data_IF_485446102317
#
_entry.id   IF_485446102317
#
_cell.length_a   1.000
_cell.length_b   1.000
_cell.length_c   1.000
_cell.angle_alpha   90.00
_cell.angle_beta   90.00
_cell.angle_gamma   90.00
#
_symmetry.space_group_name_H-M   'P 1'
#
loop_
_entity.id
_entity.type
_entity.pdbx_description
1 polymer ?
#
# COMPACT_ATOMS: atom_id res chain seq x y z
N UNK A 1 36.68 -57.39 11.83
CA UNK A 1 37.81 -56.24 11.25
C UNK A 1 37.98 -55.04 11.64
N UNK A 2 38.10 -55.04 12.77
CA UNK A 2 38.44 -53.67 14.06
C UNK A 2 39.53 -52.73 13.00
N UNK A 3 38.71 -51.67 12.92
CA UNK A 3 40.00 -50.82 12.24
C UNK A 3 40.20 -49.74 13.60
N UNK A 4 41.20 -49.37 14.45
CA UNK A 4 41.49 -48.56 15.46
C UNK A 4 42.11 -47.36 14.43
N UNK A 5 41.43 -45.41 14.49
CA UNK A 5 41.87 -44.60 14.03
C UNK A 5 42.13 -44.08 15.34
N UNK A 6 43.36 -43.73 15.74
CA UNK A 6 43.90 -42.77 16.64
C UNK A 6 44.27 -42.06 16.08
N UNK A 7 43.61 -40.64 16.34
CA UNK A 7 44.20 -39.28 16.11
C UNK A 7 44.51 -38.44 17.39
N UNK A 8 45.78 -38.66 17.55
CA UNK A 8 46.52 -37.84 18.45
C UNK A 8 46.90 -36.44 18.29
N UNK A 9 46.74 -35.46 18.81
CA UNK A 9 46.67 -34.34 18.43
C UNK A 9 47.76 -33.73 19.75
N UNK A 10 48.49 -33.33 19.78
CA UNK A 10 49.69 -33.05 20.57
C UNK A 10 48.98 -30.80 20.97
N UNK A 11 48.39 -30.63 21.91
CA UNK A 11 48.42 -28.88 22.02
C UNK A 11 49.29 -28.93 23.18
N UNK A 12 49.92 -28.29 23.19
CA UNK A 12 50.81 -27.92 24.40
C UNK A 12 50.47 -26.63 25.14
N UNK A 13 49.68 -27.50 26.25
CA UNK A 13 49.28 -26.41 27.55
C UNK A 13 48.28 -26.81 28.43
N UNK A 14 47.97 -27.83 28.54
CA UNK A 14 46.79 -28.12 29.10
C UNK A 14 46.73 -29.69 29.78
N UNK A 15 47.49 -29.36 30.82
CA UNK A 15 47.55 -30.56 31.98
C UNK A 15 46.50 -31.30 32.68
N UNK A 16 45.62 -32.28 32.45
CA UNK A 16 44.50 -32.77 33.23
C UNK A 16 42.88 -32.65 32.66
N UNK A 17 43.01 -33.55 31.63
CA UNK A 17 41.93 -33.76 31.08
C UNK A 17 41.87 -35.50 30.93
N UNK A 18 41.16 -36.11 32.07
CA UNK A 18 40.84 -37.49 31.53
C UNK A 18 40.50 -38.10 30.93
N UNK A 19 40.99 -39.01 30.06
CA UNK A 19 40.39 -39.68 28.99
C UNK A 19 38.45 -40.33 29.03
N UNK A 20 37.57 -39.79 28.39
CA UNK A 20 36.58 -40.41 28.13
C UNK A 20 36.65 -41.28 27.06
N UNK A 21 36.15 -42.39 28.03
CA UNK A 21 36.40 -43.99 26.93
C UNK A 21 34.71 -43.89 26.80
N UNK A 22 34.60 -43.56 25.13
CA UNK A 22 33.28 -43.77 24.60
C UNK A 22 33.05 -45.48 23.95
N UNK A 23 32.80 -46.38 24.85
CA UNK A 23 32.06 -47.52 24.41
C UNK A 23 30.70 -47.56 23.52
N UNK A 24 30.98 -47.58 22.71
CA UNK A 24 29.99 -47.73 21.20
C UNK A 24 29.30 -49.20 21.34
N UNK A 25 28.82 -49.72 22.34
CA UNK A 25 27.85 -50.81 21.59
C UNK A 25 26.30 -50.93 22.18
N UNK A 26 25.69 -50.52 20.93
CA UNK A 26 24.10 -50.76 20.84
C UNK A 26 23.74 -50.71 19.76
N UNK A 27 23.06 -51.61 19.27
CA UNK A 27 23.05 -51.55 17.70
C UNK A 27 21.16 -51.35 17.91
N UNK A 28 20.95 -49.31 16.99
CA UNK A 28 19.63 -49.40 17.37
C UNK A 28 19.39 -50.16 16.41
N UNK A 29 18.01 -50.80 17.11
CA UNK A 29 17.06 -51.23 16.12
C UNK A 29 16.18 -50.08 15.79
N UNK A 30 15.48 -50.08 14.65
CA UNK A 30 15.00 -49.04 14.02
C UNK A 30 13.31 -49.98 14.86
N UNK A 31 12.80 -48.78 15.82
CA UNK A 31 11.74 -49.08 16.28
C UNK A 31 10.20 -48.95 15.05
N UNK A 32 9.25 -49.59 14.96
CA UNK A 32 8.74 -49.56 14.11
C UNK A 32 7.44 -48.42 14.19
N UNK A 33 7.95 -47.41 13.32
CA UNK A 33 6.96 -45.88 13.14
C UNK A 33 5.11 -46.38 13.26
N UNK A 34 4.79 -46.68 14.98
CA UNK A 34 3.47 -46.59 14.94
C UNK A 34 3.00 -44.82 14.92
N UNK A 35 2.64 -44.82 13.89
CA UNK A 35 1.82 -43.86 13.85
C UNK A 35 0.68 -43.45 15.10
N UNK A 36 1.06 -42.05 15.67
CA UNK A 36 0.30 -42.11 16.78
C UNK A 36 -1.66 -41.87 16.35
N UNK A 37 -2.23 -42.55 16.73
CA UNK A 37 -3.82 -42.38 16.62
C UNK A 37 -4.64 -40.86 17.04
N UNK A 38 -3.26 -39.95 17.50
CA UNK A 38 -3.91 -38.96 18.19
C UNK A 38 -3.53 -37.74 17.36
N UNK A 39 -2.53 -37.72 16.15
CA UNK A 39 -2.00 -36.85 15.40
C UNK A 39 -3.20 -36.21 14.69
N UNK A 40 -4.23 -36.86 14.29
CA UNK A 40 -5.97 -36.25 13.91
C UNK A 40 -6.16 -35.28 14.47
N UNK A 41 -6.85 -35.39 16.32
CA UNK A 41 -7.22 -34.35 17.38
C UNK A 41 -6.23 -33.28 17.11
N UNK A 42 -4.89 -33.28 16.92
CA UNK A 42 -3.83 -32.00 17.12
C UNK A 42 -3.72 -31.38 15.72
N UNK A 43 -3.70 -32.19 14.95
CA UNK A 43 -4.80 -31.58 13.21
C UNK A 43 -5.47 -30.56 13.40
N UNK A 44 -6.81 -31.23 13.84
CA UNK A 44 -8.14 -30.61 13.90
C UNK A 44 -8.18 -29.59 14.98
N UNK A 45 -6.78 -29.30 16.03
CA UNK A 45 -7.18 -28.51 16.88
C UNK A 45 -6.63 -26.70 16.57
N UNK A 46 -5.58 -27.59 16.04
CA UNK A 46 -4.48 -26.48 14.86
C UNK A 46 -4.67 -25.84 14.04
N UNK A 47 -5.94 -27.16 13.15
CA UNK A 47 -6.58 -26.18 11.88
C UNK A 47 -7.92 -25.19 12.43
N UNK A 48 -8.38 -25.97 13.55
CA UNK A 48 -9.54 -25.17 14.35
C UNK A 48 -8.84 -23.55 14.65
N UNK A 49 -8.17 -23.53 15.27
CA UNK A 49 -7.56 -22.41 15.99
C UNK A 49 -6.77 -21.68 14.74
N UNK A 50 -6.13 -21.90 13.70
CA UNK A 50 -5.74 -21.38 12.99
C UNK A 50 -7.18 -20.61 11.89
N UNK A 51 -7.90 -21.22 11.96
CA UNK A 51 -9.22 -20.23 11.15
C UNK A 51 -9.98 -19.28 12.10
N UNK A 52 -10.15 -19.82 13.60
CA UNK A 52 -10.40 -18.95 14.75
C UNK A 52 -9.22 -17.84 14.71
N UNK A 53 -7.98 -17.24 14.39
CA UNK A 53 -6.96 -16.35 14.60
C UNK A 53 -7.34 -15.42 13.11
N UNK A 54 -7.66 -16.39 12.24
CA UNK A 54 -8.21 -15.67 10.77
C UNK A 54 -9.53 -14.75 11.02
N UNK A 55 -10.14 -15.55 11.07
CA UNK A 55 -11.47 -14.81 11.61
C UNK A 55 -11.86 -14.06 12.30
N UNK A 56 -11.27 -13.93 13.61
CA UNK A 56 -11.11 -13.23 14.79
C UNK A 56 -11.28 -11.43 13.97
N UNK A 57 -10.42 -11.15 13.32
CA UNK A 57 -10.23 -9.64 12.84
C UNK A 57 -11.85 -9.68 11.64
N UNK A 58 -12.36 -10.19 11.61
CA UNK A 58 -13.52 -10.16 10.69
C UNK A 58 -14.84 -10.36 11.68
N UNK A 59 -14.58 -10.71 12.46
CA UNK A 59 -15.73 -10.65 13.79
C UNK A 59 -16.23 -9.64 14.07
N UNK A 60 -15.66 -8.51 14.53
CA UNK A 60 -16.56 -6.89 14.82
C UNK A 60 -16.75 -6.27 13.40
N UNK A 61 -16.15 -6.52 12.43
CA UNK A 61 -16.89 -5.66 11.11
C UNK A 61 -18.40 -6.15 10.40
N UNK A 62 -18.41 -7.57 10.48
CA UNK A 62 -19.77 -8.70 10.06
C UNK A 62 -20.34 -7.90 11.64
N UNK A 63 -20.25 -8.71 12.86
CA UNK A 63 -21.01 -7.96 13.93
C UNK A 63 -21.66 -6.34 13.38
N UNK A 64 -20.87 -5.47 13.17
CA UNK A 64 -21.42 -4.05 12.83
C UNK A 64 -22.38 -4.22 12.10
N UNK A 65 -22.04 -5.38 10.77
CA UNK A 65 -23.12 -4.91 9.47
C UNK A 65 -24.12 -5.49 9.93
N UNK A 66 -24.33 -7.01 10.69
CA UNK A 66 -25.42 -7.43 11.38
C UNK A 66 -26.35 -6.04 11.99
N UNK A 67 -25.64 -5.76 12.92
CA UNK A 67 -26.80 -4.64 14.04
C UNK A 67 -26.71 -4.14 13.25
N UNK A 68 -26.55 -3.13 12.02
CA UNK A 68 -26.95 -2.31 11.15
C UNK A 68 -28.46 -2.56 10.77
N UNK A 69 -28.18 -4.35 9.57
CA UNK A 69 -29.53 -4.81 9.24
C UNK A 69 -30.53 -4.83 10.21
N UNK A 70 -29.85 -5.48 11.26
CA UNK A 70 -31.53 -5.32 12.67
C UNK A 70 -32.02 -4.79 12.88
N UNK A 71 -31.12 -3.59 12.80
CA UNK A 71 -31.29 -1.86 13.05
C UNK A 71 -32.46 -1.81 12.22
N UNK A 72 -32.36 -1.54 11.22
CA UNK A 72 -33.00 -1.04 10.27
C UNK A 72 -33.98 -1.78 9.68
N UNK A 73 -34.02 -3.03 10.11
CA UNK A 73 -35.27 -3.56 9.14
C UNK A 73 -36.15 -3.72 10.60
N UNK A 74 -35.75 -3.21 12.11
CA UNK A 74 -36.83 -3.31 13.31
C UNK A 74 -37.34 -1.99 13.14
N UNK A 75 -36.69 -0.61 12.10
CA UNK A 75 -37.27 0.41 12.18
C UNK A 75 -37.04 1.20 12.90
N UNK A 76 -35.60 0.79 13.71
CA UNK A 76 -35.12 1.85 14.18
C UNK A 76 -34.69 2.80 13.32
N UNK A 77 -33.96 3.10 12.55
CA UNK A 77 -33.89 3.56 11.23
C UNK A 77 -34.41 4.01 10.66
N UNK A 78 -34.11 5.02 10.21
CA UNK A 78 -34.94 5.81 8.97
C UNK A 78 -33.94 5.60 7.72
N UNK A 79 -34.91 4.32 6.58
CA UNK A 79 -34.38 4.08 5.46
C UNK A 79 -34.26 5.59 4.86
N UNK A 80 -34.56 6.33 4.57
CA UNK A 80 -34.46 7.58 3.95
C UNK A 80 -33.03 8.14 4.43
N UNK A 81 -32.27 7.92 5.41
CA UNK A 81 -31.49 8.15 6.32
C UNK A 81 -30.29 7.19 6.35
N UNK A 82 -30.32 6.11 6.67
CA UNK A 82 -29.51 5.41 6.55
C UNK A 82 -30.41 3.72 6.39
N UNK A 83 -30.61 3.20 4.72
CA UNK A 83 -31.00 2.34 4.33
C UNK A 83 -30.15 0.75 4.56
N UNK A 84 -31.39 0.15 4.19
CA UNK A 84 -30.48 -1.56 5.02
C UNK A 84 -29.62 -1.72 3.92
N UNK A 85 -28.26 -2.85 4.67
CA UNK A 85 -26.86 -3.21 3.86
C UNK A 85 -27.64 -3.84 2.50
N UNK A 86 -29.02 -4.51 2.75
CA UNK A 86 -29.37 -5.21 1.77
C UNK A 86 -29.92 -4.43 0.37
N UNK A 87 -30.52 -3.45 0.68
CA UNK A 87 -30.86 -2.53 0.15
C UNK A 87 -29.50 -1.58 -0.98
N UNK A 88 -28.97 -1.72 -0.26
CA UNK A 88 -27.48 -0.79 -1.12
C UNK A 88 -27.05 -2.07 -1.59
N UNK A 89 -26.79 -3.41 -1.34
CA UNK A 89 -26.48 -4.86 -1.96
C UNK A 89 -26.94 -4.61 -3.65
N UNK A 90 -28.59 -4.56 -3.30
CA UNK A 90 -29.10 -4.33 -4.25
C UNK A 90 -29.57 -3.44 -5.32
N UNK A 91 -28.94 -2.66 -4.65
CA UNK A 91 -28.66 -0.54 -5.36
C UNK A 91 -27.73 -1.24 -6.73
N UNK A 92 -26.27 -2.01 -6.07
CA UNK A 92 -25.08 -2.12 -6.54
C UNK A 92 -25.62 -3.16 -7.40
N UNK A 93 -26.12 -4.22 -6.97
CA UNK A 93 -26.50 -5.13 -8.01
C UNK A 93 -27.31 -4.34 -9.29
N UNK A 94 -27.96 -4.04 -9.42
CA UNK A 94 -28.86 -3.07 -10.09
C UNK A 94 -27.94 -2.07 -11.15
N UNK A 95 -27.28 -1.53 -10.47
CA UNK A 95 -26.35 -0.22 -10.88
C UNK A 95 -25.24 -1.22 -12.16
N UNK A 96 -24.98 -2.64 -11.64
CA UNK A 96 -24.20 -3.01 -11.80
C UNK A 96 -24.05 -3.88 -13.20
N UNK A 97 -25.33 -4.55 -12.93
CA UNK A 97 -26.13 -5.21 -14.65
C UNK A 97 -26.68 -4.42 -15.36
N UNK A 98 -27.32 -2.90 -15.41
CA UNK A 98 -27.10 -1.79 -16.23
C UNK A 98 -26.22 -1.29 -16.55
N UNK A 99 -24.81 -1.64 -16.13
CA UNK A 99 -23.66 -0.93 -16.75
C UNK A 99 -23.77 0.27 -16.55
N UNK A 100 -24.27 0.89 -15.98
CA UNK A 100 -23.84 2.58 -15.47
C UNK A 100 -22.91 2.30 -14.45
N UNK A 101 -22.45 1.60 -13.40
CA UNK A 101 -21.39 1.40 -12.30
C UNK A 101 -20.67 1.67 -13.05
N UNK A 102 -20.28 0.69 -14.20
CA UNK A 102 -19.18 0.44 -14.70
C UNK A 102 -18.27 1.80 -15.38
N UNK A 103 -19.56 2.17 -16.55
CA UNK A 103 -19.31 3.80 -16.74
C UNK A 103 -18.46 4.55 -15.54
N UNK A 104 -19.24 5.07 -14.65
CA UNK A 104 -18.82 5.84 -13.69
C UNK A 104 -18.01 5.80 -12.77
N UNK A 105 -17.14 4.19 -12.96
CA UNK A 105 -15.94 3.65 -12.07
C UNK A 105 -14.92 4.00 -13.39
N UNK A 106 -15.34 3.95 -14.59
CA UNK A 106 -14.38 3.65 -15.92
C UNK A 106 -13.54 5.20 -16.18
N UNK A 107 -14.76 6.31 -16.04
CA UNK A 107 -14.63 7.60 -15.95
C UNK A 107 -13.56 8.21 -14.89
N UNK A 108 -13.76 7.60 -13.26
CA UNK A 108 -13.27 8.59 -11.86
C UNK A 108 -11.93 7.77 -12.05
N UNK A 109 -11.69 6.40 -12.58
CA UNK A 109 -10.20 5.82 -12.25
C UNK A 109 -9.63 6.40 -14.02
N UNK A 110 -10.14 6.95 -14.82
CA UNK A 110 -9.66 7.48 -16.17
C UNK A 110 -9.00 8.48 -15.21
N UNK A 111 -9.62 9.55 -14.56
CA UNK A 111 -9.36 11.08 -14.26
C UNK A 111 -8.10 10.69 -13.08
N UNK A 112 -8.24 9.70 -11.90
CA UNK A 112 -7.52 9.33 -11.17
C UNK A 112 -5.95 9.18 -11.33
N UNK A 113 -6.15 8.01 -13.02
CA UNK A 113 -5.00 7.66 -13.69
C UNK A 113 -4.05 8.67 -14.01
N UNK A 114 -4.91 9.93 -14.78
CA UNK A 114 -3.96 10.56 -15.74
C UNK A 114 -3.93 11.56 -14.66
N UNK A 115 -4.34 11.98 -13.71
CA UNK A 115 -3.63 13.26 -12.80
C UNK A 115 -2.88 12.14 -12.05
N UNK A 116 -2.65 10.94 -11.55
CA UNK A 116 -1.39 10.62 -11.04
C UNK A 116 -0.18 10.92 -12.59
N UNK A 117 -0.20 10.44 -13.71
CA UNK A 117 0.70 10.50 -14.46
C UNK A 117 0.89 11.36 -14.39
N UNK A 118 0.40 12.67 -14.83
CA UNK A 118 0.76 13.83 -14.97
C UNK A 118 1.53 14.87 -13.43
N UNK A 119 0.65 14.70 -12.66
CA UNK A 119 1.72 15.10 -11.39
C UNK A 119 2.51 14.45 -10.90
N UNK A 120 2.23 13.22 -10.51
CA UNK A 120 3.16 12.11 -10.08
C UNK A 120 4.56 12.11 -11.33
N UNK A 121 4.42 12.11 -11.95
CA UNK A 121 5.48 12.24 -13.26
C UNK A 121 6.61 13.47 -13.28
N UNK A 122 5.41 14.76 -13.04
CA UNK A 122 6.49 15.90 -12.66
C UNK A 122 6.97 15.96 -10.97
N UNK A 123 5.87 15.55 -10.28
CA UNK A 123 7.15 15.16 -8.78
C UNK A 123 8.35 14.85 -8.79
N UNK A 124 8.00 13.43 -9.48
CA UNK A 124 9.04 12.37 -9.66
C UNK A 124 10.27 13.20 -10.32
N UNK A 125 10.28 13.49 -11.38
CA UNK A 125 11.10 13.89 -12.52
C UNK A 125 11.81 15.44 -11.68
N UNK A 126 11.19 16.21 -11.27
CA UNK A 126 11.79 17.76 -10.32
C UNK A 126 11.96 16.92 -8.68
N UNK A 127 11.42 15.78 -8.07
CA UNK A 127 12.71 15.04 -6.88
C UNK A 127 13.82 14.83 -7.21
N UNK A 128 13.65 14.12 -8.42
CA UNK A 128 14.87 13.58 -9.22
C UNK A 128 15.92 14.68 -9.30
N UNK A 129 15.54 15.75 -10.03
CA UNK A 129 16.06 17.08 -10.38
C UNK A 129 17.04 17.55 -9.46
N UNK A 130 16.18 18.00 -8.62
CA UNK A 130 16.66 19.15 -6.70
C UNK A 130 17.25 18.05 -5.65
N UNK A 131 16.65 16.72 -6.03
CA UNK A 131 17.60 15.76 -5.13
C UNK A 131 18.97 15.21 -5.89
N UNK A 132 19.43 15.77 -6.74
CA UNK A 132 20.94 15.15 -7.54
C UNK A 132 21.50 16.46 -7.47
N UNK A 133 20.92 17.37 -7.64
CA UNK A 133 21.60 18.36 -7.87
C UNK A 133 21.27 19.52 -6.65
N UNK A 134 22.44 20.40 -6.22
CA UNK A 134 22.58 20.91 -5.43
C UNK A 134 22.17 22.67 -5.70
N UNK A 135 22.34 22.90 -7.60
CA UNK A 135 21.92 24.07 -8.21
C UNK A 135 20.44 24.12 -8.17
N UNK A 136 19.65 22.52 -8.53
CA UNK A 136 17.82 22.71 -8.24
C UNK A 136 17.52 23.01 -7.29
N UNK A 137 18.58 22.35 -6.35
CA UNK A 137 17.51 22.18 -4.83
C UNK A 137 17.47 23.95 -4.61
N UNK A 138 18.52 24.50 -4.54
CA UNK A 138 18.85 26.29 -4.25
C UNK A 138 17.78 26.77 -4.93
N UNK A 139 17.58 26.19 -6.25
CA UNK A 139 16.62 27.49 -6.76
C UNK A 139 15.56 26.81 -6.63
N UNK A 140 14.87 25.49 -6.81
CA UNK A 140 13.32 25.06 -7.14
C UNK A 140 12.81 24.56 -5.27
N UNK A 141 13.44 23.90 -4.31
CA UNK A 141 12.91 23.46 -3.23
C UNK A 141 12.28 24.44 -2.62
N UNK A 142 12.63 25.81 -2.29
CA UNK A 142 12.11 26.33 -1.23
C UNK A 142 11.36 27.25 -1.58
N UNK A 143 10.74 27.21 -3.23
CA UNK A 143 9.33 27.76 -3.75
C UNK A 143 8.23 26.46 -3.70
N UNK A 144 8.96 25.31 -4.03
CA UNK A 144 7.81 24.18 -3.65
C UNK A 144 7.72 23.57 -2.69
N UNK A 145 8.15 24.08 -1.52
CA UNK A 145 8.10 23.93 0.17
C UNK A 145 7.05 24.74 0.42
N UNK A 146 7.41 26.30 -0.24
CA UNK A 146 6.13 27.00 0.39
C UNK A 146 4.95 26.87 -0.40
N UNK A 147 4.86 26.36 -1.51
CA UNK A 147 3.76 26.39 -2.01
C UNK A 147 2.82 24.68 -1.91
N UNK A 148 3.83 23.84 -1.29
CA UNK A 148 2.97 22.68 -0.61
C UNK A 148 2.12 23.01 0.02
N UNK A 149 2.57 24.05 1.14
CA UNK A 149 1.81 24.45 2.24
C UNK A 149 -0.23 24.81 2.21
N UNK A 150 -0.49 25.05 0.35
CA UNK A 150 -1.16 25.94 -0.02
C UNK A 150 -2.14 24.48 0.12
N UNK A 151 -3.48 24.32 1.12
CA UNK A 151 -4.31 23.16 0.41
C UNK A 151 -4.50 23.16 -1.06
N UNK A 152 -5.21 22.01 -1.02
CA UNK A 152 -4.79 21.64 -2.40
C UNK A 152 -6.78 22.08 -2.93
N UNK A 153 -7.47 21.74 -2.01
CA UNK A 153 -9.05 21.95 -1.55
C UNK A 153 -9.08 23.66 -1.87
N UNK A 154 -8.61 24.42 -1.12
CA UNK A 154 -8.20 25.86 -0.89
C UNK A 154 -8.33 26.55 -2.37
N UNK A 155 -7.50 25.86 -3.15
CA UNK A 155 -7.36 26.28 -4.90
C UNK A 155 -8.66 26.30 -5.60
N UNK A 156 -9.63 25.30 -4.98
CA UNK A 156 -10.84 25.31 -6.08
C UNK A 156 -12.04 26.16 -7.16
N UNK A 157 -11.75 27.80 -5.88
CA UNK A 157 -12.47 28.39 -6.61
C UNK A 157 -11.39 29.28 -7.32
N UNK A 158 -10.10 29.22 -7.37
CA UNK A 158 -9.29 29.66 -8.01
C UNK A 158 -9.11 28.81 -9.57
N UNK A 159 -9.07 27.43 -9.20
CA UNK A 159 -9.13 26.42 -10.37
C UNK A 159 -10.21 26.26 -11.46
N UNK A 160 -11.47 26.84 -10.83
CA UNK A 160 -12.52 27.04 -11.41
C UNK A 160 -12.61 28.45 -11.98
N UNK A 161 -11.87 29.13 -11.37
CA UNK A 161 -11.77 30.59 -12.55
C UNK A 161 -11.00 30.44 -13.09
N UNK A 162 -9.97 29.72 -13.69
CA UNK A 162 -8.92 29.71 -14.42
C UNK A 162 -9.75 28.60 -15.45
N UNK A 163 -10.28 27.40 -14.96
CA UNK A 163 -10.04 26.20 -15.89
C UNK A 163 -11.34 25.95 -16.64
N UNK A 164 -12.16 27.08 -15.58
CA UNK A 164 -13.99 26.83 -15.62
C UNK A 164 -13.97 25.22 -14.82
N UNK A 165 -15.54 24.91 -14.84
CA UNK A 165 -16.10 23.81 -14.34
C UNK A 165 -15.55 22.58 -15.91
N UNK A 166 -14.50 22.10 -16.28
CA UNK A 166 -13.82 21.62 -17.19
C UNK A 166 -13.52 20.19 -16.38
N UNK A 167 -13.27 19.14 -17.11
CA UNK A 167 -12.60 17.84 -16.81
C UNK A 167 -10.80 18.51 -16.81
N UNK A 168 -10.23 19.67 -17.41
CA UNK A 168 -9.10 20.27 -16.92
C UNK A 168 -8.71 20.67 -15.49
N UNK A 169 -9.86 21.43 -15.06
CA UNK A 169 -9.99 21.78 -13.20
C UNK A 169 -10.11 20.61 -12.65
N UNK A 170 -10.47 19.33 -12.70
CA UNK A 170 -10.49 18.38 -11.62
C UNK A 170 -9.08 17.45 -11.95
N UNK A 171 -8.63 17.67 -13.31
CA UNK A 171 -7.40 17.43 -13.36
C UNK A 171 -6.16 17.72 -12.68
N UNK A 172 -6.16 18.90 -13.16
CA UNK A 172 -5.09 19.39 -12.58
C UNK A 172 -5.03 19.87 -10.41
N UNK A 173 -6.52 19.43 -9.93
CA UNK A 173 -6.21 19.55 -8.75
C UNK A 173 -5.97 18.35 -8.16
N UNK A 174 -6.53 16.98 -8.97
CA UNK A 174 -5.78 15.75 -8.61
C UNK A 174 -3.80 15.88 -8.73
N UNK A 175 -3.47 16.45 -10.03
CA UNK A 175 -2.02 16.61 -9.88
C UNK A 175 -1.12 17.07 -9.05
N UNK A 176 -1.92 18.60 -8.83
CA UNK A 176 -1.25 18.99 -7.60
C UNK A 176 -1.20 18.31 -6.56
N UNK A 177 -2.39 17.77 -5.99
CA UNK A 177 -2.31 16.56 -4.65
C UNK A 177 -1.24 15.40 -4.45
N UNK A 178 -1.27 14.90 -5.92
CA UNK A 178 -0.29 13.86 -6.06
C UNK A 178 1.36 14.47 -6.00
N UNK A 179 1.51 15.85 -6.71
CA UNK A 179 2.79 16.08 -7.03
C UNK A 179 3.79 16.16 -5.91
N UNK A 180 3.29 16.87 -4.59
CA UNK A 180 3.90 17.41 -3.48
C UNK A 180 4.46 15.71 -2.62
N UNK A 181 3.11 14.96 -2.68
CA UNK A 181 4.23 13.61 -1.68
C UNK A 181 5.45 13.05 -3.06
N UNK A 182 4.78 13.03 -3.81
CA UNK A 182 5.96 11.99 -5.06
C UNK A 182 7.23 13.22 -4.59
N UNK A 183 7.41 14.02 -4.90
CA UNK A 183 8.30 15.29 -5.07
C UNK A 183 9.08 15.08 -4.16
N UNK A 184 8.37 15.52 -2.88
CA UNK A 184 8.95 15.30 -1.26
C UNK A 184 9.78 13.65 -1.05
N UNK A 185 9.19 13.01 -0.92
CA UNK A 185 9.79 11.53 -0.69
C UNK A 185 10.90 11.41 -1.85
N UNK A 186 10.76 11.49 -3.14
CA UNK A 186 11.45 11.59 -4.40
C UNK A 186 13.03 12.06 -3.59
N UNK A 187 13.20 13.49 -3.63
CA UNK A 187 13.90 14.34 -2.48
C UNK A 187 14.55 14.27 -1.78
N UNK A 188 13.66 13.89 -0.30
CA UNK A 188 14.50 12.93 0.44
C UNK A 188 14.96 11.38 0.41
N UNK A 189 14.14 10.53 -0.85
CA UNK A 189 15.09 9.47 -0.87
C UNK A 189 16.42 9.47 -1.71
N UNK A 190 16.61 10.49 -2.23
CA UNK A 190 17.87 10.39 -2.78
C UNK A 190 18.87 11.33 -1.79
N UNK A 191 18.44 12.14 -0.80
CA UNK A 191 19.51 12.89 -0.34
C UNK A 191 19.65 12.01 0.56
N UNK A 192 18.76 11.44 1.62
CA UNK A 192 19.31 10.35 2.63
C UNK A 192 19.95 8.64 2.72
N UNK A 193 20.26 8.40 1.34
CA UNK A 193 20.88 7.52 0.84
C UNK A 193 22.19 7.49 1.83
N UNK A 194 22.59 6.06 2.74
CA UNK A 194 23.79 5.91 3.27
C UNK A 194 25.09 6.72 2.70
N UNK A 195 25.35 7.67 3.65
CA UNK A 195 26.77 8.11 2.36
C UNK A 195 28.24 6.90 2.70
N UNK A 196 28.18 5.87 3.55
CA UNK A 196 28.70 5.01 3.30
C UNK A 196 29.16 3.92 2.37
N UNK A 197 27.64 4.16 1.99
CA UNK A 197 27.38 3.26 0.69
C UNK A 197 27.99 3.90 -0.67
N UNK A 198 27.79 5.24 -0.57
CA UNK A 198 28.17 5.77 -1.63
C UNK A 198 29.50 5.89 -1.50
N UNK A 199 30.44 6.20 -0.51
CA UNK A 199 32.14 6.08 -0.30
C UNK A 199 32.63 4.83 -0.86
N UNK A 200 32.13 4.09 -0.65
CA UNK A 200 32.18 2.57 -0.62
C UNK A 200 32.44 2.03 -2.17
N UNK A 201 31.05 2.80 -2.49
CA UNK A 201 30.90 2.58 -4.36
C UNK A 201 32.31 3.66 -5.05
N UNK A 202 32.58 4.67 -4.64
CA UNK A 202 33.49 5.69 -5.15
C UNK A 202 35.08 4.78 -4.92
N UNK A 203 35.48 4.35 -3.51
CA UNK A 203 36.48 3.48 -3.60
C UNK A 203 36.38 2.46 -4.26
N UNK A 204 35.57 1.57 -5.00
CA UNK A 204 35.23 0.39 -5.94
C UNK A 204 35.83 1.44 -7.45
N UNK A 205 35.67 2.46 -7.47
CA UNK A 205 36.25 3.29 -8.86
C UNK A 205 35.02 3.51 -9.42
N UNK A 206 33.96 3.24 -9.37
CA UNK A 206 31.94 4.09 -9.90
C UNK A 206 32.02 5.08 -10.10
N UNK A 207 32.01 5.19 -11.54
CA UNK A 207 31.74 6.40 -12.20
C UNK A 207 30.10 7.12 -11.71
N UNK A 208 30.37 8.62 -11.78
CA UNK A 208 28.82 9.20 -11.33
C UNK A 208 27.49 9.03 -11.90
N UNK A 209 28.04 7.92 -13.13
CA UNK A 209 26.27 7.53 -13.44
C UNK A 209 26.41 6.13 -12.93
N UNK A 210 27.38 5.59 -12.89
CA UNK A 210 27.18 4.12 -12.04
C UNK A 210 26.60 4.24 -10.70
N UNK A 211 27.09 5.01 -9.56
CA UNK A 211 26.86 5.25 -8.69
C UNK A 211 25.66 5.96 -8.56
N UNK A 212 25.51 6.54 -9.73
CA UNK A 212 23.72 7.48 -9.24
C UNK A 212 22.56 6.27 -9.64
N UNK A 213 22.94 5.39 -10.53
CA UNK A 213 22.04 3.79 -11.20
C UNK A 213 22.22 3.30 -10.11
N UNK A 214 23.30 2.64 -9.51
CA UNK A 214 23.26 1.58 -8.82
C UNK A 214 23.04 1.57 -7.30
N UNK A 215 23.42 2.45 -6.71
CA UNK A 215 23.32 2.87 -5.39
C UNK A 215 22.25 3.89 -5.31
N UNK A 216 22.40 5.38 -5.58
CA UNK A 216 21.75 5.95 -4.96
C UNK A 216 19.83 5.91 -5.50
N UNK A 217 19.53 5.45 -7.01
CA UNK A 217 18.43 5.32 -7.34
C UNK A 217 17.76 3.78 -6.60
N UNK A 218 18.46 2.84 -6.69
CA UNK A 218 17.96 1.60 -5.84
C UNK A 218 17.45 2.05 -4.25
N UNK A 219 18.32 2.73 -3.58
CA UNK A 219 18.81 3.45 -1.87
C UNK A 219 17.18 4.62 -2.33
N UNK A 220 16.88 4.77 -2.72
CA UNK A 220 16.02 5.98 -3.13
C UNK A 220 14.50 5.30 -3.32
N UNK A 221 14.55 4.11 -3.88
CA UNK A 221 13.39 3.68 -4.59
C UNK A 221 12.26 3.25 -3.10
N UNK A 222 12.44 2.92 -1.74
CA UNK A 222 12.17 2.85 -1.09
C UNK A 222 11.10 4.29 -0.42
N UNK A 223 11.63 5.62 -0.49
CA UNK A 223 11.01 6.60 0.09
C UNK A 223 9.95 6.90 -1.43
N UNK A 224 10.28 6.71 -2.38
CA UNK A 224 9.79 7.18 -3.78
C UNK A 224 8.48 6.43 -3.71
N UNK A 225 8.60 5.15 -3.33
CA UNK A 225 6.96 3.75 -2.88
C UNK A 225 6.03 4.28 -1.91
N UNK A 226 6.59 5.19 -0.57
CA UNK A 226 6.25 5.11 0.05
C UNK A 226 5.37 6.79 0.00
N UNK A 227 5.92 7.88 -0.69
CA UNK A 227 5.40 8.40 -1.31
C UNK A 227 3.99 8.46 -2.35
N UNK A 228 4.64 7.51 -3.58
CA UNK A 228 3.28 6.77 -4.30
C UNK A 228 2.16 6.70 -3.91
N UNK A 229 2.34 5.56 -2.45
CA UNK A 229 1.10 5.56 -1.69
C UNK A 229 0.41 6.00 -1.15
N UNK A 230 1.36 7.18 -0.44
CA UNK A 230 0.78 8.38 -0.15
C UNK A 230 -0.38 9.25 -0.71
N UNK A 231 0.33 9.26 -1.90
CA UNK A 231 -0.29 9.80 -3.17
C UNK A 231 -1.49 9.30 -3.82
N UNK A 232 -1.45 8.02 -3.60
CA UNK A 232 -2.86 6.92 -4.04
C UNK A 232 -3.63 7.37 -3.10
N UNK A 233 -3.35 7.72 -1.91
CA UNK A 233 -4.93 7.89 -1.15
C UNK A 233 -4.94 9.27 -1.02
N UNK A 234 -4.14 10.32 -1.23
CA UNK A 234 -5.01 11.59 -1.40
C UNK A 234 -6.03 11.81 -3.13
N UNK A 235 -4.97 11.39 -3.58
CA UNK A 235 -5.35 11.13 -5.25
C UNK A 235 -7.10 10.63 -5.15
N UNK A 236 -7.72 9.91 -4.28
CA UNK A 236 -9.14 9.59 -4.31
C UNK A 236 -10.04 10.51 -3.06
N UNK A 237 -9.14 10.77 -2.23
CA UNK A 237 -9.81 11.80 -1.94
C UNK A 237 -10.44 13.34 -2.04
N UNK A 238 -9.46 14.17 -2.95
CA UNK A 238 -9.25 14.75 -4.48
C UNK A 238 -10.23 14.42 -5.50
N UNK A 239 -10.30 13.51 -6.22
CA UNK A 239 -11.12 13.12 -6.95
C UNK A 239 -12.46 13.06 -6.64
N UNK A 240 -12.91 12.70 -5.12
CA UNK A 240 -14.18 12.55 -4.83
C UNK A 240 -14.72 14.32 -4.51
N UNK A 241 -13.80 14.82 -4.26
CA UNK A 241 -14.45 16.28 -3.86
C UNK A 241 -14.26 17.11 -5.25
N UNK A 242 -12.84 16.61 -6.28
CA UNK A 242 -13.53 17.75 -7.64
C UNK A 242 -14.78 17.10 -8.56
N UNK A 243 -15.17 15.97 -8.24
CA UNK A 243 -16.01 15.22 -9.01
C UNK A 243 -17.29 15.79 -8.82
N UNK A 244 -17.83 16.03 -7.30
CA UNK A 244 -18.80 16.26 -6.52
C UNK A 244 -19.12 17.65 -6.86
N UNK A 245 -17.92 18.50 -7.13
CA UNK A 245 -18.46 20.24 -7.37
C UNK A 245 -18.88 20.41 -8.95
N UNK A 246 -18.71 19.41 -10.00
CA UNK A 246 -18.91 20.14 -11.17
C UNK A 246 -18.65 19.01 -11.94
N UNK A 247 -18.81 17.50 -11.90
CA UNK A 247 -18.74 16.87 -12.78
C UNK A 247 -20.04 16.45 -13.32
N UNK A 248 -20.42 15.49 -14.74
CA UNK A 248 -21.25 15.26 -15.57
C UNK A 248 -21.17 13.70 -15.75
N UNK A 249 -20.61 12.69 -15.19
CA UNK A 249 -19.87 11.63 -15.13
C UNK A 249 -18.92 11.21 -13.96
N UNK A 250 -18.43 9.95 -13.37
CA UNK A 250 -18.12 10.11 -12.72
C UNK A 250 -18.79 9.18 -11.69
N UNK A 251 -18.16 8.67 -10.56
CA UNK A 251 -18.87 8.28 -8.75
C UNK A 251 -18.86 9.51 -8.08
N UNK A 252 -18.77 10.10 -8.47
CA UNK A 252 -18.96 12.01 -7.58
C UNK A 252 -20.01 12.01 -8.04
N UNK A 253 -20.26 12.12 -9.42
CA UNK A 253 -21.67 12.89 -10.05
C UNK A 253 -22.51 11.41 -9.41
N UNK A 254 -22.70 10.09 -9.75
CA UNK A 254 -23.48 9.34 -9.44
C UNK A 254 -23.87 9.12 -7.88
N UNK A 255 -22.69 10.04 -6.92
CA UNK A 255 -23.45 9.93 -5.86
C UNK A 255 -24.27 10.87 -5.68
N UNK A 256 -23.80 12.68 -6.40
CA UNK A 256 -24.78 13.98 -6.19
C UNK A 256 -26.11 13.55 -6.63
N UNK A 257 -26.03 13.03 -7.55
CA UNK A 257 -27.41 12.76 -8.66
C UNK A 257 -28.21 11.58 -7.76
N UNK A 258 -27.55 10.77 -7.00
CA UNK A 258 -28.93 10.38 -6.24
C UNK A 258 -28.85 10.70 -5.07
N UNK A 259 -28.37 11.55 -4.24
CA UNK A 259 -28.68 12.59 -3.65
C UNK A 259 -29.86 13.79 -4.08
N UNK A 260 -29.50 13.97 -4.58
CA UNK A 260 -30.79 15.00 -5.36
C UNK A 260 -31.83 14.07 -5.64
N UNK A 261 -31.90 13.23 -5.80
CA UNK A 261 -33.21 12.12 -5.65
C UNK A 261 -33.60 11.80 -4.76
N UNK A 262 -32.95 11.59 -3.63
CA UNK A 262 -33.04 11.12 -2.00
C UNK A 262 -32.74 9.39 -2.29
N UNK A 263 -32.21 8.84 -3.28
CA UNK A 263 -31.49 7.58 -3.26
C UNK A 263 -30.41 7.60 -2.64
N UNK A 264 -30.78 7.46 -1.16
CA UNK A 264 -29.70 7.17 -0.17
C UNK A 264 -28.98 5.90 -0.44
N UNK A 265 -29.62 4.65 -0.95
CA UNK A 265 -28.70 3.12 -1.21
C UNK A 265 -27.93 3.43 -2.33
N UNK A 266 -27.98 4.11 -3.38
CA UNK A 266 -27.27 4.99 -4.16
C UNK A 266 -26.03 5.36 -3.96
N UNK A 267 -25.93 6.49 -3.12
CA UNK A 267 -25.30 7.39 -2.37
C UNK A 267 -24.44 6.70 -1.63
N UNK A 268 -24.90 5.16 -0.52
CA UNK A 268 -24.13 4.72 -0.10
C UNK A 268 -23.39 3.78 -0.91
N UNK A 269 -24.32 3.11 -2.33
CA UNK A 269 -23.11 2.68 -3.09
C UNK A 269 -21.74 3.39 -3.49
N UNK A 270 -21.53 4.49 -3.56
CA UNK A 270 -21.14 5.47 -4.27
C UNK A 270 -19.48 5.50 -3.15
N UNK A 271 -19.84 5.60 -1.88
CA UNK A 271 -19.13 5.68 -0.76
C UNK A 271 -18.31 4.40 -0.87
N UNK A 272 -19.10 3.38 -1.11
CA UNK A 272 -18.39 2.12 -0.62
C UNK A 272 -17.62 1.58 -1.92
N UNK A 273 -17.93 2.33 -3.04
CA UNK A 273 -16.77 2.02 -3.97
C UNK A 273 -15.34 3.00 -4.03
N UNK A 274 -15.53 4.39 -3.37
CA UNK A 274 -14.40 5.25 -3.33
C UNK A 274 -13.66 4.23 -1.95
N UNK A 275 -14.20 3.59 -1.39
CA UNK A 275 -13.57 2.98 0.18
C UNK A 275 -13.13 1.72 -0.49
N UNK A 276 -13.59 1.00 -1.59
CA UNK A 276 -13.04 -0.18 -2.42
C UNK A 276 -11.71 0.16 -3.39
N UNK A 277 -12.12 1.07 -4.21
CA UNK A 277 -10.97 1.58 -5.18
C UNK A 277 -9.58 2.27 -3.75
N UNK A 278 -10.17 3.11 -3.39
CA UNK A 278 -9.08 3.34 -2.13
C UNK A 278 -8.62 2.04 -1.71
N UNK A 279 -8.68 0.93 -1.01
CA UNK A 279 -8.17 -0.07 -0.60
C UNK A 279 -7.33 -1.03 -2.01
N UNK A 280 -8.22 -1.15 -3.25
CA UNK A 280 -7.09 -1.40 -4.53
C UNK A 280 -6.17 -0.62 -4.51
N UNK A 281 -6.24 0.85 -4.35
CA UNK A 281 -4.79 1.32 -4.48
C UNK A 281 -3.99 1.15 -3.57
N UNK A 282 -4.37 1.31 -2.32
CA UNK A 282 -3.06 0.54 -1.03
C UNK A 282 -2.70 -1.16 -1.44
N UNK A 283 -3.52 -2.16 -1.69
CA UNK A 283 -2.91 -3.14 -1.93
C UNK A 283 -2.22 -3.18 -2.87
N UNK A 284 -2.44 -1.91 -4.31
CA UNK A 284 -2.07 -2.26 -5.77
C UNK A 284 -0.54 -2.00 -5.53
N UNK A 285 -0.31 -1.18 -4.19
CA UNK A 285 1.31 -0.16 -3.89
C UNK A 285 1.75 -1.14 -2.85
N UNK A 286 1.31 -1.61 -2.08
CA UNK A 286 2.01 -2.86 -1.08
C UNK A 286 2.35 -3.72 -1.90
N UNK A 287 1.61 -4.24 -2.87
CA UNK A 287 2.18 -5.22 -3.86
C UNK A 287 3.47 -4.98 -4.60
N UNK A 288 3.15 -3.40 -5.14
CA UNK A 288 4.64 -3.27 -5.69
C UNK A 288 5.78 -2.77 -5.15
N UNK A 289 5.71 -2.25 -3.68
CA UNK A 289 6.76 -2.12 -2.82
C UNK A 289 7.26 -3.99 -2.44
N UNK A 290 6.50 -4.44 -2.22
CA UNK A 290 6.96 -5.83 -1.97
C UNK A 290 7.82 -6.55 -3.15
N UNK A 291 7.34 -6.49 -4.95
CA UNK A 291 7.65 -6.48 -5.96
C UNK A 291 9.37 -5.90 -5.89
N UNK A 292 9.37 -4.84 -5.44
CA UNK A 292 10.32 -4.12 -6.06
C UNK A 292 11.73 -3.93 -5.25
N UNK A 293 11.39 -4.30 -3.73
CA UNK A 293 11.98 -4.31 -2.33
C UNK A 293 12.20 -5.25 -1.78
N UNK A 294 12.37 -6.44 -2.71
CA UNK A 294 12.54 -7.91 -2.75
C UNK A 294 13.79 -7.89 -1.43
N UNK A 295 14.67 -6.97 -2.24
CA UNK A 295 16.33 -6.86 -1.13
C UNK A 295 16.61 -6.02 -0.37
N UNK A 296 15.40 -4.87 0.18
CA UNK A 296 15.68 -4.48 1.41
C UNK A 296 15.32 -5.48 2.35
N UNK A 297 16.08 -5.12 3.51
CA UNK A 297 15.65 -5.84 5.13
C UNK A 297 14.41 -5.53 5.56
N UNK A 298 14.06 -4.87 5.48
CA UNK A 298 12.55 -4.20 6.19
C UNK A 298 11.68 -5.02 5.44
N UNK A 299 11.60 -5.67 4.60
CA UNK A 299 10.37 -5.98 3.45
C UNK A 299 10.60 -7.79 3.45
N UNK A 300 11.77 -8.78 4.10
CA UNK A 300 12.09 -9.59 4.43
C UNK A 300 10.61 -10.42 4.70
N UNK A 301 10.22 -9.98 5.03
CA UNK A 301 8.73 -11.05 6.25
C UNK A 301 7.64 -11.21 5.76
#
# INVERSE_FOLDING_TARGET
>A
MNAHVSFERDIPGISGISAITVTSSAAVQPAPCAVPRFAWRAYMVSTLQSIGQRALPWLVPVALVLLWQVASSQGWLSTRVLPAPLDVGRAAWRLSASGELWVHVGVSAGRALTGLAVGGGLGLALGLLTGSSRFFETLLDSTIQMVRNIPALALIPLVILWFGIDEAAKLFLISVSVFFPIYINTFHGIRNVDPALVEMGRSYGLTRSQLYREIILPGALSSVLVGLRFSLGLMWVILIVAETISAQAGIGYLTMNAREFLQTDVVLVGILLYALLGKLADVFARGLERYWLRWHPGYQT
#
